data_IF_279506413834
#
_entry.id   IF_279506413834
#
_cell.length_a   1.000
_cell.length_b   1.000
_cell.length_c   1.000
_cell.angle_alpha   90.00
_cell.angle_beta   90.00
_cell.angle_gamma   90.00
#
_symmetry.space_group_name_H-M   'P 1'
#
loop_
_entity.id
_entity.type
_entity.pdbx_description
1 polymer ?
#
# COMPACT_ATOMS: atom_id res chain seq x y z
N UNK A 1 -0.28 28.92 4.83
CA UNK A 1 0.21 27.47 3.99
C UNK A 1 1.22 26.68 5.19
N UNK A 2 2.07 27.27 5.26
CA UNK A 2 3.10 26.84 6.54
C UNK A 2 3.03 25.94 7.14
N UNK A 3 1.81 26.66 7.92
CA UNK A 3 1.29 26.08 9.47
C UNK A 3 1.12 24.44 8.98
N UNK A 4 0.03 24.30 7.89
CA UNK A 4 -0.71 23.66 7.26
C UNK A 4 -0.04 22.07 7.04
N UNK A 5 1.19 22.69 6.04
CA UNK A 5 2.16 21.38 5.51
C UNK A 5 2.93 21.42 6.72
N UNK A 6 3.36 21.78 8.06
CA UNK A 6 4.01 21.53 9.37
C UNK A 6 3.04 20.49 9.80
N UNK A 7 1.52 20.55 10.06
CA UNK A 7 0.67 19.91 10.77
C UNK A 7 0.78 18.53 9.70
N UNK A 8 0.37 18.91 8.46
CA UNK A 8 0.73 17.36 7.38
C UNK A 8 1.67 16.38 8.06
N UNK A 9 2.92 17.37 8.13
CA UNK A 9 4.45 16.61 8.06
C UNK A 9 3.87 15.42 9.66
N UNK A 10 3.57 15.97 10.89
CA UNK A 10 3.91 15.56 11.85
C UNK A 10 2.59 14.38 11.98
N UNK A 11 1.55 14.49 11.51
CA UNK A 11 0.42 13.77 11.69
C UNK A 11 0.99 12.73 10.77
N UNK A 12 1.71 12.59 9.13
CA UNK A 12 2.41 11.94 8.64
C UNK A 12 3.07 11.20 8.79
N UNK A 13 4.34 11.46 10.10
CA UNK A 13 4.76 11.32 10.34
C UNK A 13 4.17 9.85 11.81
N UNK A 14 3.64 10.66 12.25
CA UNK A 14 3.02 9.63 13.51
C UNK A 14 1.87 8.28 12.89
N UNK A 15 1.31 8.57 12.06
CA UNK A 15 0.56 7.83 11.39
C UNK A 15 1.24 6.61 10.76
N UNK A 16 2.55 7.39 9.73
CA UNK A 16 3.27 6.46 9.09
C UNK A 16 3.95 4.95 9.61
N UNK A 17 4.67 5.87 11.31
CA UNK A 17 5.13 5.12 12.09
C UNK A 17 3.89 3.74 12.58
N UNK A 18 3.08 4.38 13.21
CA UNK A 18 1.62 3.69 13.93
C UNK A 18 1.69 2.33 12.65
N UNK A 19 1.20 2.97 11.31
CA UNK A 19 0.88 2.14 10.26
C UNK A 19 1.78 0.80 9.71
N UNK A 20 3.19 1.26 9.98
CA UNK A 20 4.48 0.42 9.90
C UNK A 20 4.32 -0.27 11.16
N UNK A 21 4.11 -0.28 12.36
CA UNK A 21 4.30 -1.45 13.55
C UNK A 21 2.89 -2.08 13.59
N UNK A 22 1.47 -1.70 12.85
CA UNK A 22 0.58 -2.36 13.13
C UNK A 22 0.70 -3.07 11.35
N UNK A 23 1.03 -2.81 10.67
CA UNK A 23 1.15 -3.50 9.08
C UNK A 23 2.00 -4.55 9.62
N UNK A 24 3.01 -4.56 9.64
CA UNK A 24 4.20 -5.40 10.42
C UNK A 24 3.88 -7.01 11.39
N UNK A 25 3.28 -6.30 12.25
CA UNK A 25 2.87 -6.93 13.70
C UNK A 25 1.42 -7.31 13.10
N UNK A 26 0.47 -6.63 12.74
CA UNK A 26 -0.41 -7.22 12.16
C UNK A 26 -0.47 -8.37 11.12
N UNK A 27 0.15 -8.18 10.23
CA UNK A 27 0.37 -8.65 9.38
C UNK A 27 0.64 -10.25 9.71
N UNK A 28 1.83 -10.43 10.65
CA UNK A 28 2.42 -11.49 11.02
C UNK A 28 1.86 -12.39 12.05
N UNK A 29 0.96 -12.15 12.95
CA UNK A 29 -0.44 -12.00 13.45
C UNK A 29 -1.50 -12.73 13.01
N UNK A 30 -1.69 -12.13 11.65
CA UNK A 30 -2.83 -12.47 10.85
C UNK A 30 -2.37 -14.38 9.86
N UNK A 31 -0.89 -14.15 9.57
CA UNK A 31 -0.51 -15.29 9.17
C UNK A 31 -0.60 -16.26 10.09
N UNK A 32 -0.08 -16.18 11.13
CA UNK A 32 0.17 -17.29 12.44
C UNK A 32 -1.03 -17.62 12.59
N UNK A 33 -2.37 -16.65 12.89
CA UNK A 33 -3.56 -17.29 13.06
C UNK A 33 -4.04 -17.78 12.19
N UNK A 34 -4.44 -17.41 10.88
CA UNK A 34 -5.29 -18.24 9.62
C UNK A 34 -4.52 -19.14 8.61
N UNK A 35 -3.20 -18.88 8.93
CA UNK A 35 -1.99 -19.64 7.42
C UNK A 35 -2.19 -18.98 6.02
N UNK A 36 -3.29 -18.00 6.31
CA UNK A 36 -3.19 -17.03 4.85
C UNK A 36 -2.28 -16.25 5.09
N UNK A 37 -1.46 -15.80 3.66
CA UNK A 37 -0.70 -15.09 3.68
C UNK A 37 -0.91 -13.58 3.98
N UNK A 38 -0.19 -12.93 3.92
CA UNK A 38 0.50 -11.30 4.26
C UNK A 38 -0.42 -10.49 3.82
N UNK A 39 -0.68 -10.51 2.33
CA UNK A 39 -1.13 -9.86 1.51
C UNK A 39 -3.37 -9.95 1.86
N UNK A 40 -3.44 -10.69 2.13
CA UNK A 40 -5.11 -11.13 2.62
C UNK A 40 -4.99 -9.92 3.72
N UNK A 41 -4.69 -10.14 4.88
CA UNK A 41 -4.27 -8.82 6.04
C UNK A 41 -4.47 -7.41 5.61
N UNK A 42 -3.86 -7.41 3.94
CA UNK A 42 -3.72 -5.82 3.25
C UNK A 42 -5.07 -5.59 2.88
N UNK A 43 -5.24 -6.91 2.40
CA UNK A 43 -6.65 -6.75 1.90
C UNK A 43 -8.13 -5.96 2.36
N UNK A 44 -8.21 -6.75 3.83
CA UNK A 44 -8.86 -6.11 5.10
C UNK A 44 -8.87 -4.85 5.28
N UNK A 45 -7.55 -4.36 5.65
CA UNK A 45 -6.97 -2.93 6.22
C UNK A 45 -7.61 -2.00 4.78
N UNK A 46 -7.20 -2.52 3.93
CA UNK A 46 -7.20 -1.44 2.59
C UNK A 46 -9.20 -1.69 2.35
N UNK A 47 -9.63 -2.40 2.47
CA UNK A 47 -10.66 -2.65 2.54
C UNK A 47 -11.80 -1.66 3.16
N UNK A 48 -11.62 -1.96 4.77
CA UNK A 48 -11.86 -1.22 5.96
C UNK A 48 -11.66 -0.15 6.31
N UNK A 49 -10.53 0.80 5.49
CA UNK A 49 -10.21 2.33 5.23
C UNK A 49 -10.57 2.71 3.80
N UNK A 50 -11.25 2.33 3.11
CA UNK A 50 -11.83 3.02 1.41
C UNK A 50 -12.41 3.39 1.71
N UNK A 51 -13.58 3.88 2.45
CA UNK A 51 -14.68 4.46 2.69
C UNK A 51 -14.04 6.13 3.55
N UNK A 52 -13.05 5.75 4.20
CA UNK A 52 -12.20 7.26 4.99
C UNK A 52 -11.40 7.95 3.74
N UNK A 53 -10.62 6.85 3.19
CA UNK A 53 -10.38 7.98 1.76
C UNK A 53 -11.19 7.96 1.01
N UNK A 54 -12.30 7.76 1.20
CA UNK A 54 -13.09 8.65 -0.47
C UNK A 54 -13.50 9.66 0.20
N UNK A 55 -13.77 9.21 1.44
CA UNK A 55 -14.83 10.52 2.22
C UNK A 55 -14.01 11.93 2.35
N UNK A 56 -13.28 11.30 2.77
CA UNK A 56 -12.06 12.97 2.86
C UNK A 56 -11.69 14.00 1.95
N UNK A 57 -11.91 13.66 1.06
CA UNK A 57 -11.83 13.70 -0.67
C UNK A 57 -12.84 15.19 -0.65
N UNK A 58 -13.92 14.58 -0.31
CA UNK A 58 -15.04 14.91 -0.09
C UNK A 58 -15.17 16.44 0.34
N UNK A 59 -14.23 16.30 1.98
CA UNK A 59 -14.74 17.43 2.69
C UNK A 59 -14.07 18.95 2.57
N UNK A 60 -14.57 19.88 3.08
CA UNK A 60 -13.22 20.93 2.96
C UNK A 60 -12.05 20.90 4.31
N UNK A 61 -11.02 21.41 3.67
CA UNK A 61 -9.59 21.17 5.12
C UNK A 61 -10.55 21.36 6.16
N UNK A 62 -11.26 22.34 6.45
CA UNK A 62 -11.35 22.72 7.62
C UNK A 62 -12.41 22.16 8.49
N UNK A 63 -12.99 20.81 7.97
CA UNK A 63 -13.78 19.86 8.69
C UNK A 63 -12.90 18.55 9.30
N UNK A 64 -13.11 18.00 10.78
CA UNK A 64 -12.05 17.43 11.28
C UNK A 64 -11.69 15.84 10.07
N UNK A 65 -12.35 15.53 9.66
CA UNK A 65 -12.94 14.20 8.72
C UNK A 65 -11.67 14.44 7.64
N UNK A 66 -11.46 15.21 6.93
CA UNK A 66 -10.00 15.45 6.44
C UNK A 66 -9.23 15.17 6.92
N UNK A 67 -8.50 15.90 8.18
CA UNK A 67 -7.84 15.16 8.71
C UNK A 67 -7.32 14.09 9.29
N UNK A 68 -8.45 13.04 9.96
CA UNK A 68 -8.64 11.43 10.34
C UNK A 68 -8.41 10.98 8.55
N UNK A 69 -8.71 11.54 7.36
CA UNK A 69 -8.45 10.90 5.96
C UNK A 69 -6.75 10.76 5.61
N UNK A 70 -6.51 12.06 5.64
CA UNK A 70 -5.14 12.64 5.59
C UNK A 70 -4.07 11.34 6.87
N UNK A 71 -4.74 11.12 7.95
CA UNK A 71 -3.66 10.21 8.58
C UNK A 71 -4.13 9.12 8.76
N UNK A 72 -5.12 8.20 8.11
CA UNK A 72 -5.60 7.00 7.63
C UNK A 72 -4.65 6.90 5.99
N UNK A 73 -4.64 7.87 5.17
CA UNK A 73 -3.87 7.71 4.39
C UNK A 73 -2.70 7.35 4.37
N UNK A 74 -1.18 8.57 5.50
CA UNK A 74 -0.51 7.90 5.98
C UNK A 74 -0.16 6.40 6.71
N UNK A 75 -1.09 6.34 7.62
CA UNK A 75 -1.31 4.95 8.25
C UNK A 75 -1.51 4.10 6.88
N UNK A 76 -2.11 4.04 6.12
CA UNK A 76 -2.67 2.83 4.92
C UNK A 76 -0.96 2.73 4.20
N UNK A 77 -0.32 3.92 3.75
CA UNK A 77 0.85 3.84 3.13
C UNK A 77 2.09 2.85 3.99
N UNK A 78 2.23 3.19 5.50
CA UNK A 78 2.95 2.45 6.71
C UNK A 78 2.77 1.11 6.73
N UNK A 79 1.34 0.81 6.95
CA UNK A 79 1.05 -0.47 6.64
C UNK A 79 1.04 -1.31 5.67
N UNK A 80 1.84 -0.41 4.39
CA UNK A 80 1.41 -1.62 3.08
C UNK A 80 2.82 -2.41 3.39
N UNK A 81 4.01 -1.34 3.77
CA UNK A 81 5.61 -1.76 3.45
C UNK A 81 5.62 -3.12 3.95
N UNK A 82 5.29 -3.48 5.12
CA UNK A 82 6.21 -4.55 6.44
C UNK A 82 5.36 -5.74 5.94
N UNK A 83 4.21 -5.33 5.51
CA UNK A 83 3.33 -7.26 4.59
C UNK A 83 4.11 -7.30 3.64
N UNK A 84 3.99 -6.56 2.98
CA UNK A 84 4.47 -6.95 1.60
C UNK A 84 6.18 -6.94 1.11
N UNK A 85 7.12 -6.35 2.22
CA UNK A 85 8.33 -6.84 1.85
C UNK A 85 8.08 -7.97 2.22
N UNK A 86 7.87 -8.44 3.56
CA UNK A 86 7.97 -10.12 4.07
C UNK A 86 7.43 -10.62 3.10
N UNK A 87 6.30 -10.77 1.88
CA UNK A 87 5.66 -11.36 1.87
C UNK A 87 6.65 -12.00 0.41
N UNK A 88 7.37 -10.68 -0.20
CA UNK A 88 8.38 -10.99 -1.51
C UNK A 88 10.00 -11.66 -0.82
N UNK A 89 9.93 -11.63 0.16
CA UNK A 89 11.20 -11.99 0.97
C UNK A 89 11.26 -13.68 1.33
N UNK A 90 9.66 -14.09 1.27
CA UNK A 90 9.51 -15.21 1.72
C UNK A 90 9.41 -16.27 0.59
N UNK A 91 9.28 -15.65 -0.26
CA UNK A 91 8.88 -15.78 -1.91
C UNK A 91 10.04 -16.58 -2.29
N UNK A 92 11.21 -15.95 -2.54
CA UNK A 92 12.04 -15.89 -2.88
C UNK A 92 13.61 -16.27 -2.20
N UNK A 93 14.00 -17.44 -2.71
CA UNK A 93 15.50 -17.86 -2.11
C UNK A 93 15.95 -17.02 -1.51
N UNK A 94 17.10 -17.70 -0.26
CA UNK A 94 17.72 -16.62 0.15
C UNK A 94 18.89 -15.98 -0.54
N UNK A 95 19.25 -16.93 -1.27
CA UNK A 95 20.93 -16.37 -2.47
C UNK A 95 20.48 -15.15 -3.50
N UNK A 96 19.35 -15.01 -3.65
CA UNK A 96 18.73 -13.69 -4.29
C UNK A 96 17.92 -12.92 -4.12
N UNK A 97 17.40 -13.14 -2.79
CA UNK A 97 16.90 -12.18 -2.05
C UNK A 97 16.66 -10.69 -1.98
N UNK A 98 18.28 -10.39 -1.94
CA UNK A 98 18.67 -8.71 -1.76
C UNK A 98 18.54 -8.32 -3.08
N UNK A 99 18.51 -9.09 -4.16
CA UNK A 99 18.39 -8.73 -5.67
C UNK A 99 17.36 -8.36 -5.84
N UNK A 100 15.77 -9.57 -5.82
CA UNK A 100 14.49 -9.14 -5.74
C UNK A 100 14.28 -7.70 -5.14
N UNK A 101 14.70 -7.77 -3.74
CA UNK A 101 13.46 -6.88 -3.10
C UNK A 101 14.35 -5.40 -3.57
N UNK A 102 15.70 -5.71 -4.10
CA UNK A 102 15.94 -3.87 -4.83
C UNK A 102 15.36 -3.92 -6.13
N UNK A 103 15.73 -4.68 -6.60
CA UNK A 103 14.52 -4.93 -8.30
C UNK A 103 12.94 -4.29 -7.92
N UNK A 104 12.67 -4.71 -6.80
CA UNK A 104 11.37 -4.77 -6.48
C UNK A 104 10.69 -3.25 -6.22
N UNK A 105 11.80 -2.78 -5.01
CA UNK A 105 11.91 -1.07 -4.32
C UNK A 105 12.11 -0.32 -5.79
N UNK A 106 12.86 -0.86 -6.68
CA UNK A 106 13.30 -0.09 -8.05
C UNK A 106 11.96 -0.04 -8.84
N UNK A 107 11.12 -0.96 -9.00
CA UNK A 107 9.65 -1.05 -9.63
C UNK A 107 8.91 -0.07 -8.76
N UNK A 108 8.57 -0.25 -7.72
CA UNK A 108 7.90 0.70 -6.77
C UNK A 108 8.21 2.39 -7.26
N UNK A 109 9.26 2.90 -7.34
CA UNK A 109 10.01 3.97 -7.36
C UNK A 109 8.90 4.25 -8.55
N UNK A 110 9.65 3.41 -9.64
CA UNK A 110 9.58 4.33 -11.37
C UNK A 110 8.15 3.89 -11.61
N UNK A 111 7.74 2.88 -11.30
CA UNK A 111 6.66 2.39 -11.84
C UNK A 111 5.08 3.64 -11.42
N UNK A 112 5.19 3.51 -9.48
CA UNK A 112 4.51 4.39 -8.25
C UNK A 112 4.60 5.79 -8.26
N UNK A 113 5.57 6.16 -7.95
CA UNK A 113 6.17 7.72 -7.94
C UNK A 113 6.48 8.06 -9.24
N UNK A 114 7.26 7.91 -9.77
CA UNK A 114 7.77 8.84 -10.94
C UNK A 114 6.95 8.68 -12.32
N UNK A 115 6.15 7.64 -12.60
CA UNK A 115 5.15 7.57 -13.67
C UNK A 115 3.82 8.00 -13.21
N UNK A 116 3.53 7.54 -11.97
CA UNK A 116 2.38 8.28 -11.12
C UNK A 116 1.56 9.71 -10.66
N UNK A 117 2.83 10.35 -10.26
CA UNK A 117 3.29 11.39 -10.29
C UNK A 117 3.39 12.16 -11.41
N UNK A 118 3.92 12.18 -12.94
CA UNK A 118 3.86 12.58 -14.04
C UNK A 118 2.71 12.49 -14.62
N UNK A 119 1.52 11.64 -14.19
CA UNK A 119 0.48 11.16 -14.62
C UNK A 119 -0.46 11.88 -13.97
N UNK A 120 -0.14 12.34 -12.82
CA UNK A 120 -1.23 13.60 -12.29
C UNK A 120 -1.05 14.92 -12.44
N UNK A 121 0.29 15.19 -12.77
CA UNK A 121 0.55 16.71 -13.58
C UNK A 121 0.02 16.57 -14.61
N UNK A 122 -0.21 16.01 -15.31
CA UNK A 122 -0.33 16.04 -17.05
C UNK A 122 -2.06 15.65 -16.56
N UNK A 123 -2.35 15.04 -15.93
CA UNK A 123 -4.28 15.19 -15.70
C UNK A 123 -4.71 16.52 -15.42
N UNK A 124 -3.72 16.83 -14.16
CA UNK A 124 -3.95 18.19 -13.47
C UNK A 124 -4.13 19.35 -14.64
N UNK A 125 -3.15 19.28 -15.83
CA UNK A 125 -3.01 20.35 -16.43
C UNK A 125 -4.98 20.52 -17.33
N UNK A 126 -4.50 19.34 -17.88
CA UNK A 126 -5.74 18.93 -18.85
C UNK A 126 -6.60 19.36 -18.10
N UNK A 127 -7.42 19.03 -17.08
CA UNK A 127 -8.33 19.85 -16.00
C UNK A 127 -8.24 20.97 -16.32
N UNK A 128 -6.86 22.15 -15.76
CA UNK A 128 -6.94 23.10 -15.80
C UNK A 128 -7.17 24.07 -17.39
N UNK A 129 -6.71 23.14 -17.89
CA UNK A 129 -7.19 23.46 -19.44
C UNK A 129 -8.27 24.07 -20.19
N UNK A 130 -9.53 22.90 -19.53
CA UNK A 130 -10.44 22.75 -19.87
C UNK A 130 -11.66 23.43 -18.59
N UNK A 131 -10.72 24.24 -17.91
CA UNK A 131 -11.15 25.44 -16.49
C UNK A 131 -12.58 24.51 -15.83
N UNK A 132 -11.82 23.12 -15.22
CA UNK A 132 -12.63 22.30 -14.07
C UNK A 132 -12.80 23.21 -12.98
N UNK A 133 -13.88 23.07 -12.10
CA UNK A 133 -13.50 23.80 -10.81
C UNK A 133 -12.38 23.66 -9.99
N UNK A 134 -12.62 22.03 -9.76
CA UNK A 134 -11.85 21.49 -8.92
C UNK A 134 -10.93 20.50 -9.38
N UNK A 135 -9.60 21.19 -9.86
CA UNK A 135 -8.77 20.00 -10.57
C UNK A 135 -7.97 19.13 -9.76
N UNK A 136 -7.46 19.44 -8.89
CA UNK A 136 -6.56 18.82 -8.05
C UNK A 136 -7.78 17.86 -7.29
N UNK A 137 -8.74 18.31 -6.73
CA UNK A 137 -9.79 16.83 -6.05
C UNK A 137 -9.83 16.28 -6.84
N UNK A 138 -9.99 16.33 -8.48
CA UNK A 138 -10.70 15.49 -9.50
C UNK A 138 -9.57 13.94 -9.37
N UNK A 139 -8.60 15.38 -9.45
CA UNK A 139 -7.62 14.20 -9.85
C UNK A 139 -7.26 13.00 -8.82
N UNK A 140 -7.06 13.50 -7.32
CA UNK A 140 -6.76 13.19 -6.47
C UNK A 140 -7.81 11.72 -6.26
N UNK A 141 -9.14 12.12 -6.30
CA UNK A 141 -10.06 11.35 -6.65
C UNK A 141 -10.29 10.20 -7.27
N UNK A 142 -9.57 10.16 -8.43
CA UNK A 142 -9.24 9.23 -10.01
C UNK A 142 -8.67 8.48 -9.26
N UNK A 143 -7.20 9.00 -9.31
CA UNK A 143 -5.84 7.83 -8.42
C UNK A 143 -6.39 7.44 -7.07
N UNK A 144 -7.44 7.69 -6.55
CA UNK A 144 -7.66 7.32 -5.03
C UNK A 144 -8.61 5.57 -5.60
N UNK A 145 -9.71 6.13 -6.52
CA UNK A 145 -10.49 5.06 -7.10
C UNK A 145 -9.62 4.02 -7.94
N UNK A 146 -8.75 4.41 -8.50
CA UNK A 146 -7.51 3.28 -9.04
C UNK A 146 -6.58 2.61 -8.12
N UNK A 147 -6.10 3.32 -7.26
CA UNK A 147 -5.41 2.51 -5.91
C UNK A 147 -6.76 1.82 -5.30
N UNK A 148 -7.79 1.99 -5.23
CA UNK A 148 -8.87 0.88 -4.72
C UNK A 148 -9.07 -0.42 -5.67
N UNK A 149 -8.75 -0.19 -6.91
CA UNK A 149 -8.43 -1.40 -8.13
C UNK A 149 -7.97 -2.57 -7.60
N UNK A 150 -6.66 -2.07 -7.15
CA UNK A 150 -5.81 -2.85 -6.73
C UNK A 150 -6.15 -4.18 -5.35
N UNK A 151 -7.68 -3.87 -4.93
CA UNK A 151 -7.72 -4.25 -3.26
C UNK A 151 -7.78 -5.98 -4.11
N UNK A 152 -8.49 -6.25 -4.78
CA UNK A 152 -9.20 -7.07 -5.10
C UNK A 152 -7.52 -8.48 -5.64
N UNK A 153 -6.86 -7.58 -6.11
CA UNK A 153 -5.43 -8.24 -6.33
C UNK A 153 -4.30 -8.84 -4.56
N UNK A 154 -4.85 -7.98 -3.82
CA UNK A 154 -4.08 -8.49 -2.77
C UNK A 154 -4.99 -9.68 -2.02
N UNK A 155 -6.27 -9.98 -2.31
CA UNK A 155 -6.76 -11.19 -1.88
C UNK A 155 -6.88 -11.97 -2.96
N UNK A 156 -6.34 -11.86 -4.23
CA UNK A 156 -6.10 -13.36 -5.17
C UNK A 156 -4.63 -13.33 -4.95
N UNK A 157 -3.70 -12.59 -4.53
CA UNK A 157 -2.33 -12.98 -3.79
C UNK A 157 -2.21 -13.46 -2.29
N UNK A 158 -2.92 -13.12 -1.67
CA UNK A 158 -3.48 -13.75 -0.43
C UNK A 158 -3.16 -15.26 0.02
N UNK A 159 -4.85 -15.38 -1.04
CA UNK A 159 -5.26 -17.01 -0.99
C UNK A 159 -4.37 -17.80 -1.93
N UNK A 160 -3.20 -17.27 -2.88
CA UNK A 160 -2.24 -18.15 -3.34
C UNK A 160 -0.88 -18.30 -3.13
N UNK A 161 -0.76 -17.68 -1.64
CA UNK A 161 0.83 -17.25 -0.91
C UNK A 161 1.22 -18.65 -0.51
N UNK A 162 0.22 -19.31 0.12
CA UNK A 162 0.83 -20.82 0.61
C UNK A 162 1.17 -22.09 -0.31
N UNK A 163 0.68 -21.71 -1.56
CA UNK A 163 0.99 -22.47 -2.89
C UNK A 163 1.85 -22.45 -3.62
N UNK A 164 2.00 -20.91 -3.42
CA UNK A 164 3.08 -20.64 -4.29
C UNK A 164 4.74 -20.62 -3.62
N UNK A 165 4.43 -20.46 -1.76
CA UNK A 165 5.26 -20.45 -1.37
C UNK A 165 6.02 -21.83 -1.17
N UNK A 166 4.81 -22.88 -1.36
CA UNK A 166 5.63 -24.57 -1.42
C UNK A 166 6.10 -24.90 -3.24
N UNK A 167 5.87 -24.46 -4.23
CA UNK A 167 6.66 -24.40 -5.38
C UNK A 167 7.82 -23.28 -5.48
N UNK A 168 8.51 -22.58 -4.79
CA UNK A 168 9.30 -21.88 -5.31
C UNK A 168 10.02 -22.56 -4.18
N UNK A 169 9.80 -22.80 -3.29
CA UNK A 169 10.81 -23.09 -1.75
C UNK A 169 10.29 -24.86 -1.97
N UNK A 170 10.60 -25.72 -2.07
CA UNK A 170 10.24 -27.45 -2.15
C UNK A 170 11.14 -27.86 -1.35
N UNK A 171 10.32 -28.08 -0.49
CA UNK A 171 10.75 -29.07 1.15
C UNK A 171 12.20 -29.83 0.56
N UNK A 172 13.26 -29.45 1.09
CA UNK A 172 14.55 -29.81 1.01
C UNK A 172 13.98 -31.79 0.71
N UNK A 173 14.54 -32.49 -0.07
CA UNK A 173 13.81 -34.11 -0.39
C UNK A 173 15.08 -34.74 0.17
N UNK A 174 14.27 -35.32 1.69
CA UNK A 174 14.80 -35.93 2.50
C UNK A 174 15.76 -37.07 1.77
N UNK A 175 17.33 -37.11 1.92
CA UNK A 175 17.72 -37.87 0.65
C UNK A 175 17.55 -39.36 1.33
N UNK A 176 16.23 -39.78 1.24
CA UNK A 176 16.61 -41.39 1.65
C UNK A 176 17.58 -42.32 0.49
N UNK A 177 18.95 -42.14 1.07
CA UNK A 177 19.58 -42.99 0.80
C UNK A 177 20.07 -43.31 1.84
N UNK A 178 20.01 -44.42 2.53
CA UNK A 178 20.44 -45.52 3.13
C UNK A 178 20.75 -46.75 2.82
#
# INVERSE_FOLDING_TARGET
KAEIAQITGWVGIVAGIAGNLFGGLGGDYFLKKTGVGRPMFLFFVMLALAPVNIAYRLVEPDHWVFWVGVATGFFQLGCFYGPTFATVQELVPEEIRATVVAFYILLLNMAGVAIGVSLAGIYIDYLIDIKSPEPYTQTLLWFTVISLSAIPLFFFAGRRFETDKARLNPPAQTSLEG
#
